data_IF_158592374513
#
_entry.id   IF_158592374513
#
_cell.length_a   1.000
_cell.length_b   1.000
_cell.length_c   1.000
_cell.angle_alpha   90.00
_cell.angle_beta   90.00
_cell.angle_gamma   90.00
#
_symmetry.space_group_name_H-M   'P 1'
#
loop_
_entity.id
_entity.type
_entity.pdbx_description
1 polymer ?
#
# COMPACT_ATOMS: atom_id res chain seq x y z
N UNK A 1 15.91 -5.13 0.73
CA UNK A 1 16.75 -6.38 0.75
C UNK A 1 17.62 -6.54 1.40
N UNK A 2 17.68 -7.37 2.79
CA UNK A 2 19.08 -7.53 3.64
C UNK A 2 19.17 -8.81 3.72
N UNK A 3 20.75 -8.75 4.07
CA UNK A 3 21.38 -10.28 3.48
C UNK A 3 21.86 -10.65 5.57
N UNK A 4 21.98 -12.31 5.36
CA UNK A 4 22.41 -12.63 6.90
C UNK A 4 22.92 -13.67 6.34
N UNK A 5 23.81 -13.83 7.68
CA UNK A 5 25.09 -15.49 6.72
C UNK A 5 24.84 -16.31 8.22
N UNK A 6 24.02 -17.50 7.75
CA UNK A 6 23.44 -18.39 9.20
C UNK A 6 24.93 -19.92 8.80
N UNK A 7 25.47 -20.48 9.59
CA UNK A 7 25.39 -21.93 9.92
C UNK A 7 25.16 -23.09 10.64
N UNK A 8 25.15 -24.21 9.41
CA UNK A 8 23.94 -25.55 9.94
C UNK A 8 25.39 -26.31 10.36
N UNK A 9 25.00 -26.69 12.10
CA UNK A 9 26.14 -27.68 12.57
C UNK A 9 25.38 -28.94 12.37
N UNK A 10 25.92 -29.63 11.33
CA UNK A 10 25.49 -30.72 10.72
C UNK A 10 26.69 -32.18 10.79
N UNK A 11 26.70 -33.04 12.06
CA UNK A 11 27.94 -34.39 11.48
C UNK A 11 29.39 -33.23 12.02
N UNK A 12 30.32 -34.28 11.77
CA UNK A 12 31.35 -33.20 11.48
C UNK A 12 32.02 -32.13 10.99
N UNK A 13 31.40 -32.05 9.56
CA UNK A 13 31.29 -31.40 8.82
C UNK A 13 29.97 -30.16 8.30
N UNK A 14 30.03 -28.61 9.23
CA UNK A 14 29.08 -28.14 9.17
C UNK A 14 29.56 -27.25 7.94
N UNK A 15 27.59 -26.60 7.13
CA UNK A 15 27.27 -25.69 6.19
C UNK A 15 28.08 -24.53 6.43
N UNK A 16 28.63 -23.72 6.46
CA UNK A 16 28.96 -22.57 6.68
C UNK A 16 28.55 -21.38 5.34
N UNK A 17 28.64 -20.03 6.05
CA UNK A 17 28.71 -18.89 5.48
C UNK A 17 27.27 -19.15 4.49
N UNK A 18 26.05 -19.74 4.90
CA UNK A 18 25.07 -19.92 4.36
C UNK A 18 24.19 -18.58 4.21
N UNK A 19 24.36 -17.84 2.81
CA UNK A 19 23.56 -16.63 2.50
C UNK A 19 21.79 -17.08 2.82
N UNK A 20 21.40 -16.38 3.41
CA UNK A 20 20.05 -15.96 3.78
C UNK A 20 19.54 -14.19 3.28
N UNK A 21 18.60 -14.34 2.89
CA UNK A 21 18.62 -12.62 2.00
C UNK A 21 16.39 -12.32 2.70
N UNK A 22 15.92 -11.25 3.31
CA UNK A 22 15.01 -11.03 3.37
C UNK A 22 14.42 -9.63 2.64
N UNK A 23 13.25 -9.69 2.65
CA UNK A 23 12.26 -8.28 1.99
C UNK A 23 12.62 -8.12 0.64
N UNK A 24 12.23 -9.53 -0.37
CA UNK A 24 12.11 -9.26 -1.55
C UNK A 24 10.95 -9.70 -2.11
N UNK A 25 10.12 -9.28 -3.28
CA UNK A 25 9.03 -9.90 -3.74
C UNK A 25 8.87 -11.36 -3.79
N UNK A 26 7.83 -12.18 -2.83
CA UNK A 26 7.23 -13.01 -2.93
C UNK A 26 5.49 -13.41 -3.31
N UNK A 27 5.68 -14.22 -3.85
CA UNK A 27 4.23 -14.79 -4.31
C UNK A 27 3.44 -14.91 -3.08
N UNK A 28 2.01 -14.07 -3.03
CA UNK A 28 0.97 -13.89 -2.06
C UNK A 28 0.25 -15.51 -1.53
N UNK A 29 0.67 -16.74 -2.29
CA UNK A 29 0.09 -17.92 -2.60
C UNK A 29 0.83 -18.21 -1.64
N UNK A 30 1.79 -18.21 -1.21
CA UNK A 30 2.93 -19.02 0.28
C UNK A 30 2.92 -18.20 1.47
N UNK A 31 2.22 -17.08 1.37
CA UNK A 31 2.21 -16.22 2.79
C UNK A 31 2.50 -17.13 4.13
N UNK A 32 1.35 -17.91 4.37
CA UNK A 32 1.13 -18.55 5.10
C UNK A 32 2.04 -19.60 5.44
N UNK A 33 3.25 -20.01 4.51
CA UNK A 33 4.14 -21.05 5.11
C UNK A 33 5.22 -20.38 5.89
N UNK A 34 6.27 -21.35 6.27
CA UNK A 34 6.89 -21.24 7.12
C UNK A 34 8.64 -20.53 6.09
N UNK A 35 8.88 -19.80 6.04
CA UNK A 35 10.34 -19.53 6.14
C UNK A 35 9.77 -18.54 4.68
N UNK A 36 8.71 -18.04 4.11
CA UNK A 36 7.94 -17.35 3.44
C UNK A 36 8.58 -15.64 3.58
N UNK A 37 8.99 -14.93 2.71
CA UNK A 37 9.66 -13.51 2.85
C UNK A 37 11.13 -13.40 2.81
N UNK A 38 12.13 -15.01 2.93
CA UNK A 38 13.45 -15.44 3.26
C UNK A 38 13.61 -15.84 1.76
N UNK A 39 14.69 -15.90 1.69
CA UNK A 39 15.52 -16.95 0.16
C UNK A 39 16.53 -17.52 0.92
N UNK A 40 17.40 -18.42 0.33
CA UNK A 40 18.40 -19.08 0.75
C UNK A 40 18.81 -19.27 -0.14
N UNK A 41 20.52 -19.51 -0.92
CA UNK A 41 20.96 -19.99 -1.74
C UNK A 41 20.92 -21.28 -2.23
N UNK A 42 21.05 -21.28 -3.49
CA UNK A 42 20.43 -22.65 -3.48
C UNK A 42 22.13 -24.16 -3.57
N UNK A 43 23.35 -23.18 -3.19
CA UNK A 43 24.27 -24.17 -2.84
C UNK A 43 24.24 -24.74 -1.72
N UNK A 44 23.23 -23.97 -0.43
CA UNK A 44 23.63 -24.50 0.32
C UNK A 44 21.94 -25.63 0.78
N UNK A 45 20.97 -25.51 -0.04
CA UNK A 45 19.96 -26.65 -0.07
C UNK A 45 20.82 -27.60 -0.20
N UNK A 46 21.72 -27.76 -1.75
CA UNK A 46 22.20 -28.97 -2.15
C UNK A 46 22.84 -29.51 -0.84
N UNK A 47 23.95 -28.78 -0.45
CA UNK A 47 24.86 -29.31 0.02
C UNK A 47 23.81 -30.04 1.82
N UNK A 48 22.99 -29.22 2.46
CA UNK A 48 21.88 -29.69 3.06
C UNK A 48 20.85 -31.09 2.13
N UNK A 49 20.90 -31.33 1.35
CA UNK A 49 20.32 -32.76 0.83
C UNK A 49 21.40 -33.68 0.52
N UNK A 50 22.63 -33.37 0.35
CA UNK A 50 23.43 -34.27 0.39
C UNK A 50 24.22 -35.01 1.92
N UNK A 51 23.98 -34.01 2.60
CA UNK A 51 23.66 -34.49 4.43
C UNK A 51 22.63 -35.52 4.90
N UNK A 52 21.44 -35.34 3.56
CA UNK A 52 20.56 -36.05 3.67
C UNK A 52 20.46 -37.69 3.27
N UNK A 53 21.33 -37.41 2.32
CA UNK A 53 21.28 -39.05 1.02
C UNK A 53 22.47 -39.51 1.85
N UNK A 54 23.59 -38.87 2.71
CA UNK A 54 24.28 -39.45 3.18
C UNK A 54 23.96 -40.22 4.75
N UNK A 55 22.73 -39.55 5.18
CA UNK A 55 22.40 -40.30 6.25
C UNK A 55 22.75 -39.59 7.45
N UNK A 56 23.06 -38.68 7.20
CA UNK A 56 23.66 -37.53 8.63
C UNK A 56 22.76 -36.83 8.82
N UNK A 57 21.78 -36.69 8.10
CA UNK A 57 20.52 -35.71 8.88
C UNK A 57 19.26 -36.17 7.91
N UNK A 58 18.10 -36.02 9.05
CA UNK A 58 16.70 -36.60 8.16
C UNK A 58 16.05 -35.33 7.79
N UNK A 59 15.58 -35.97 6.91
CA UNK A 59 14.56 -34.96 6.19
C UNK A 59 13.91 -33.76 6.87
N UNK A 60 12.94 -34.31 7.95
CA UNK A 60 12.10 -33.83 8.67
C UNK A 60 12.97 -32.96 9.67
N UNK A 61 14.63 -32.94 10.06
CA UNK A 61 15.42 -32.34 10.99
C UNK A 61 16.33 -31.29 10.40
N UNK A 62 16.33 -31.57 8.25
CA UNK A 62 16.82 -30.76 7.49
C UNK A 62 15.82 -29.14 6.95
N UNK A 63 14.28 -29.87 7.49
CA UNK A 63 12.95 -29.01 6.83
C UNK A 63 13.17 -28.51 8.10
N UNK A 64 13.19 -28.66 9.97
CA UNK A 64 13.48 -27.64 10.93
C UNK A 64 14.60 -26.91 10.86
N UNK A 65 15.71 -27.49 10.90
CA UNK A 65 16.64 -26.21 9.88
C UNK A 65 16.56 -25.19 9.50
N UNK A 66 16.11 -25.36 8.24
CA UNK A 66 15.81 -24.30 7.30
C UNK A 66 14.88 -23.39 8.23
N UNK A 67 13.74 -24.20 8.38
CA UNK A 67 12.32 -23.09 9.08
C UNK A 67 12.90 -22.37 10.26
N UNK A 68 13.52 -22.99 10.98
CA UNK A 68 14.68 -22.40 11.84
C UNK A 68 15.37 -21.27 12.13
N UNK A 69 16.28 -21.15 10.81
CA UNK A 69 17.13 -20.57 10.05
C UNK A 69 16.35 -19.06 9.10
N UNK A 70 15.11 -19.47 8.89
CA UNK A 70 14.52 -18.49 8.08
C UNK A 70 13.70 -17.29 9.12
N UNK A 71 13.16 -18.01 10.02
CA UNK A 71 12.52 -17.38 10.89
C UNK A 71 13.43 -16.48 11.78
N UNK A 72 14.81 -17.01 12.41
CA UNK A 72 15.73 -16.38 12.82
C UNK A 72 16.07 -15.08 11.90
N UNK A 73 16.38 -15.26 10.68
CA UNK A 73 16.65 -14.13 9.44
C UNK A 73 15.56 -13.00 9.63
N UNK A 74 14.21 -13.58 9.50
CA UNK A 74 13.08 -12.37 9.54
C UNK A 74 12.81 -11.91 10.67
N UNK A 75 13.00 -12.55 12.01
CA UNK A 75 13.21 -11.54 13.08
C UNK A 75 14.24 -10.41 13.40
N UNK A 76 15.19 -10.81 12.75
CA UNK A 76 16.27 -9.61 12.91
C UNK A 76 16.90 -9.15 11.68
N UNK A 77 15.58 -8.76 10.58
CA UNK A 77 15.72 -7.67 9.72
C UNK A 77 13.94 -6.86 10.36
N UNK A 78 12.92 -7.88 10.65
CA UNK A 78 12.23 -7.39 11.06
C UNK A 78 11.49 -7.81 12.59
N UNK A 79 12.02 -7.44 13.77
CA UNK A 79 11.41 -7.79 14.91
C UNK A 79 9.79 -7.54 15.47
N UNK A 80 9.08 -6.84 14.41
CA UNK A 80 7.82 -6.97 14.62
C UNK A 80 7.01 -8.06 14.18
N UNK A 81 7.33 -9.18 13.28
CA UNK A 81 7.10 -10.44 12.89
C UNK A 81 7.51 -11.48 14.21
N UNK A 82 7.64 -11.00 15.46
CA UNK A 82 7.89 -12.06 16.62
C UNK A 82 6.14 -11.48 17.45
N UNK A 83 5.82 -10.52 16.62
CA UNK A 83 4.07 -10.35 17.01
C UNK A 83 2.99 -10.78 16.05
N UNK A 84 2.13 -11.92 16.75
CA UNK A 84 1.46 -12.97 15.69
C UNK A 84 0.57 -11.75 15.36
N UNK A 85 0.00 -10.82 15.44
CA UNK A 85 -0.85 -9.42 15.01
C UNK A 85 -0.01 -8.56 13.64
N UNK A 86 0.73 -8.38 14.23
CA UNK A 86 1.90 -7.90 13.06
C UNK A 86 2.59 -8.67 12.14
N UNK A 87 3.04 -10.12 12.42
CA UNK A 87 3.40 -11.45 11.10
C UNK A 87 1.68 -11.26 10.51
N UNK A 88 0.44 -11.43 11.01
CA UNK A 88 -0.33 -11.85 10.19
C UNK A 88 -0.87 -10.15 9.12
N UNK A 89 -0.49 -8.88 9.54
CA UNK A 89 -0.68 -7.70 8.83
C UNK A 89 0.26 -7.68 7.95
N UNK A 90 1.67 -8.22 8.17
CA UNK A 90 2.35 -8.21 7.23
C UNK A 90 2.24 -8.91 6.12
N UNK A 91 1.66 -10.33 6.31
CA UNK A 91 1.25 -11.19 5.16
C UNK A 91 -0.27 -10.45 4.42
N UNK A 92 -0.89 -9.53 5.09
CA UNK A 92 -2.13 -9.30 4.50
C UNK A 92 -1.60 -9.00 2.89
N UNK A 93 -2.78 -9.25 2.24
CA UNK A 93 -2.73 -8.83 0.74
C UNK A 93 -4.12 -8.28 0.49
N UNK A 94 -4.65 -7.51 1.24
CA UNK A 94 -6.12 -6.79 1.06
C UNK A 94 -7.38 -8.19 0.94
N UNK A 95 -6.64 -9.45 1.55
CA UNK A 95 -7.59 -10.61 1.19
C UNK A 95 -7.79 -11.35 2.87
N UNK A 96 -7.42 -10.80 3.79
CA UNK A 96 -7.92 -10.96 5.27
C UNK A 96 -9.15 -11.03 5.15
N UNK A 97 -10.49 -11.35 6.35
CA UNK A 97 -11.77 -11.19 6.46
C UNK A 97 -11.83 -9.75 6.69
N UNK A 98 -11.15 -8.65 7.22
CA UNK A 98 -11.46 -7.36 7.60
C UNK A 98 -11.46 -6.75 6.47
N UNK A 99 -10.63 -6.86 5.49
CA UNK A 99 -10.36 -6.55 3.98
C UNK A 99 -11.38 -7.06 3.19
N UNK A 100 -11.93 -8.06 3.23
CA UNK A 100 -13.04 -8.68 2.70
C UNK A 100 -14.29 -7.85 3.71
N UNK A 101 -14.73 -8.13 4.52
CA UNK A 101 -15.75 -6.82 4.96
C UNK A 101 -15.63 -5.86 5.16
N UNK A 102 -14.64 -4.49 4.85
CA UNK A 102 -14.69 -3.52 4.27
C UNK A 102 -14.51 -3.09 2.87
N UNK A 103 -14.06 -4.22 1.82
CA UNK A 103 -14.77 -3.94 0.82
C UNK A 103 -15.63 -3.06 0.16
N UNK A 104 -16.83 -3.14 0.53
CA UNK A 104 -17.74 -2.94 0.03
C UNK A 104 -18.01 -0.94 0.46
N UNK A 105 -17.14 -0.65 1.85
CA UNK A 105 -17.03 0.92 1.46
C UNK A 105 -15.88 1.75 0.72
N UNK A 106 -15.40 0.59 0.92
CA UNK A 106 -13.91 1.08 0.03
C UNK A 106 -14.16 1.24 -1.33
N UNK A 107 -14.65 0.34 -1.89
CA UNK A 107 -15.10 0.60 -3.39
C UNK A 107 -16.24 1.40 -3.99
N UNK A 108 -16.92 2.18 -2.65
CA UNK A 108 -17.85 3.21 -2.50
C UNK A 108 -17.18 4.46 -2.26
N UNK A 109 -15.80 4.38 -1.54
CA UNK A 109 -14.86 5.50 -1.96
C UNK A 109 -14.26 5.27 -2.70
N UNK A 110 -13.78 4.31 -3.30
CA UNK A 110 -13.34 4.67 -4.77
C UNK A 110 -13.93 5.31 -6.10
N UNK A 111 -15.26 4.52 -6.04
CA UNK A 111 -16.35 4.77 -7.06
C UNK A 111 -16.33 6.85 -7.06
N UNK A 112 -16.15 7.02 -5.73
CA UNK A 112 -15.96 8.57 -5.92
C UNK A 112 -15.10 9.26 -6.28
N UNK A 113 -13.65 8.58 -5.88
CA UNK A 113 -12.29 8.99 -6.50
C UNK A 113 -12.51 9.13 -7.97
N UNK A 114 -13.14 7.54 -8.85
CA UNK A 114 -13.12 7.27 -10.32
C UNK A 114 -14.09 8.41 -10.56
N UNK A 115 -15.32 8.91 -9.90
CA UNK A 115 -16.17 9.84 -10.41
C UNK A 115 -15.40 11.46 -10.60
N UNK A 116 -14.92 11.86 -9.53
CA UNK A 116 -13.80 13.17 -9.47
C UNK A 116 -12.65 12.86 -10.82
N UNK A 117 -12.16 12.08 -10.72
CA UNK A 117 -11.06 11.39 -12.22
C UNK A 117 -11.86 12.47 -13.22
N UNK A 118 -12.60 11.83 -13.60
CA UNK A 118 -13.52 11.97 -14.80
C UNK A 118 -13.75 13.55 -15.44
N UNK A 119 -14.96 13.92 -13.68
CA UNK A 119 -14.56 14.98 -13.86
C UNK A 119 -13.66 16.09 -14.42
N UNK A 120 -12.10 15.76 -13.82
CA UNK A 120 -11.04 16.63 -13.89
C UNK A 120 -10.60 16.68 -15.45
N UNK A 121 -10.99 15.38 -16.28
CA UNK A 121 -10.92 15.16 -17.99
C UNK A 121 -11.60 16.64 -18.57
N UNK A 122 -12.63 16.98 -18.10
CA UNK A 122 -13.59 17.99 -18.61
C UNK A 122 -12.99 19.31 -17.57
N UNK A 123 -12.10 20.07 -17.93
CA UNK A 123 -11.74 21.51 -16.94
C UNK A 123 -12.91 22.40 -17.66
N UNK A 124 -13.96 22.85 -18.81
CA UNK A 124 -14.59 23.27 -19.21
C UNK A 124 -15.94 23.22 -18.21
N UNK A 125 -16.26 22.14 -18.02
CA UNK A 125 -17.71 21.70 -17.30
C UNK A 125 -17.26 22.14 -15.43
N UNK A 126 -15.72 21.50 -15.35
CA UNK A 126 -15.40 21.44 -13.94
C UNK A 126 -14.39 22.86 -13.70
N UNK A 127 -14.49 24.04 -13.59
CA UNK A 127 -13.14 24.69 -13.54
C UNK A 127 -12.58 24.54 -12.15
N UNK A 128 -13.04 24.20 -11.06
CA UNK A 128 -12.94 24.26 -9.71
C UNK A 128 -12.58 22.88 -8.69
N UNK A 129 -11.67 23.22 -8.27
CA UNK A 129 -11.28 22.10 -7.13
C UNK A 129 -11.09 22.23 -5.75
N UNK A 130 -11.91 21.06 -4.74
CA UNK A 130 -11.80 21.88 -3.68
C UNK A 130 -11.02 20.41 -3.02
N UNK A 131 -10.07 21.52 -2.07
CA UNK A 131 -9.20 20.31 -1.11
C UNK A 131 -9.32 20.40 0.34
N UNK A 132 -9.66 19.92 0.98
CA UNK A 132 -10.04 20.26 2.50
C UNK A 132 -10.74 21.26 2.76
N UNK A 133 -10.32 22.24 3.28
CA UNK A 133 -10.95 23.85 3.49
C UNK A 133 -10.24 24.76 2.10
N UNK A 134 -9.78 24.55 1.38
CA UNK A 134 -8.91 25.16 0.55
C UNK A 134 -9.81 25.10 -0.89
N UNK A 135 -10.38 26.10 -1.80
CA UNK A 135 -10.14 26.30 -3.27
C UNK A 135 -9.50 26.24 -3.80
N UNK A 136 -9.55 25.85 -5.31
CA UNK A 136 -8.69 25.57 -6.26
C UNK A 136 -9.47 26.35 -7.31
N UNK A 137 -8.37 26.79 -8.22
CA UNK A 137 -8.77 26.23 -9.70
C UNK A 137 -8.43 24.66 -10.12
N UNK A 138 -8.96 24.57 -11.23
CA UNK A 138 -8.57 22.84 -11.82
C UNK A 138 -7.41 22.57 -12.17
N UNK A 139 -6.91 24.05 -12.57
CA UNK A 139 -5.74 23.80 -13.39
C UNK A 139 -4.36 24.27 -12.64
N UNK A 140 -4.61 24.17 -11.26
CA UNK A 140 -3.83 24.78 -10.21
C UNK A 140 -2.51 23.59 -9.83
N UNK A 141 -1.31 23.74 -9.67
CA UNK A 141 -0.27 23.02 -10.02
C UNK A 141 -0.50 21.91 -8.87
N UNK A 142 -1.41 22.55 -7.40
CA UNK A 142 -1.65 21.45 -6.35
C UNK A 142 -2.41 20.34 -6.91
N UNK A 143 -3.45 20.87 -7.63
CA UNK A 143 -4.37 19.73 -8.41
C UNK A 143 -3.69 19.10 -9.61
N UNK A 144 -3.06 19.51 -10.31
CA UNK A 144 -2.98 19.20 -11.27
C UNK A 144 -2.04 17.77 -10.89
N UNK A 145 -0.80 18.10 -10.10
CA UNK A 145 -0.14 16.75 -8.99
C UNK A 145 -1.23 15.81 -8.52
N UNK A 146 -2.44 16.37 -7.95
CA UNK A 146 -3.06 15.32 -7.27
C UNK A 146 -4.03 14.54 -8.09
N UNK A 147 -4.14 14.89 -9.85
CA UNK A 147 -4.57 14.58 -10.13
C UNK A 147 -4.18 13.41 -11.06
N UNK A 148 -2.67 13.38 -11.48
CA UNK A 148 -1.68 12.61 -11.86
C UNK A 148 -1.39 11.82 -10.69
N UNK A 149 -1.14 12.12 -8.78
CA UNK A 149 -0.88 11.20 -8.43
C UNK A 149 -2.30 10.11 -7.59
N UNK A 150 -3.24 10.30 -8.48
CA UNK A 150 -4.58 9.39 -8.75
C UNK A 150 -3.84 8.60 -9.38
N UNK A 151 -3.02 8.72 -10.75
CA UNK A 151 -2.33 7.15 -11.21
C UNK A 151 -1.47 6.02 -10.41
N UNK A 152 -1.33 5.84 -9.45
CA UNK A 152 -0.78 4.52 -8.89
C UNK A 152 -1.67 3.49 -8.71
N UNK A 153 -3.30 4.24 -8.64
CA UNK A 153 -3.96 2.56 -8.81
C UNK A 153 -4.79 2.52 -10.10
N UNK A 154 -3.55 3.00 -10.86
CA UNK A 154 -4.18 2.98 -12.60
C UNK A 154 -3.04 2.76 -13.13
N UNK A 155 -3.35 1.73 -13.95
CA UNK A 155 -2.21 0.94 -15.17
C UNK A 155 -2.06 2.95 -16.00
N UNK A 156 -1.11 2.67 -16.73
CA UNK A 156 -1.15 3.57 -17.86
C UNK A 156 -2.26 3.27 -18.80
N UNK A 157 -3.05 1.81 -19.25
CA UNK A 157 -4.22 2.02 -19.72
C UNK A 157 -5.07 3.06 -19.00
N UNK A 158 -5.33 3.42 -17.77
CA UNK A 158 -6.21 3.85 -17.21
C UNK A 158 -7.21 2.93 -16.35
N UNK A 159 -7.23 1.84 -16.56
CA UNK A 159 -7.63 0.52 -15.86
C UNK A 159 -7.17 0.57 -14.07
N UNK A 160 -8.06 -0.34 -13.33
CA UNK A 160 -7.67 -0.49 -11.73
C UNK A 160 -6.68 -1.02 -11.98
N UNK A 161 -5.17 -0.90 -11.34
CA UNK A 161 -4.67 -2.31 -11.34
C UNK A 161 -4.54 -2.83 -9.83
N UNK A 162 -5.12 -4.54 -10.44
CA UNK A 162 -5.49 -5.38 -9.07
C UNK A 162 -4.34 -5.27 -7.75
N UNK A 163 -2.73 -5.20 -8.11
CA UNK A 163 -1.94 -5.11 -7.00
C UNK A 163 -2.14 -4.15 -5.92
N UNK A 164 -2.27 -2.84 -6.86
CA UNK A 164 -2.42 -1.68 -6.33
C UNK A 164 -3.85 -1.38 -5.57
N UNK A 165 -4.79 -2.20 -6.12
CA UNK A 165 -6.04 -1.84 -5.51
C UNK A 165 -6.21 -3.13 -3.92
N UNK A 166 -5.53 -4.01 -4.03
CA UNK A 166 -5.49 -4.70 -3.10
C UNK A 166 -4.38 -4.13 -1.78
N UNK A 167 -3.60 -3.34 -2.29
CA UNK A 167 -2.38 -2.81 -1.47
C UNK A 167 -3.00 -1.50 -0.59
N UNK A 168 -3.82 -0.60 -1.44
CA UNK A 168 -5.06 0.20 -1.08
C UNK A 168 -6.04 0.01 -0.18
N UNK A 169 -6.68 -1.23 -0.33
CA UNK A 169 -7.67 -2.04 0.57
C UNK A 169 -7.06 -2.02 1.51
N UNK A 170 -5.35 -2.65 1.67
CA UNK A 170 -5.12 -3.12 3.02
C UNK A 170 -4.96 -1.74 4.00
N UNK A 171 -4.00 -1.02 3.15
CA UNK A 171 -3.57 0.21 3.82
C UNK A 171 -5.29 0.80 4.54
N UNK A 172 -5.99 1.26 3.54
CA UNK A 172 -7.34 1.66 4.33
C UNK A 172 -7.95 1.15 5.33
N UNK A 173 -7.82 -0.13 5.89
CA UNK A 173 -7.82 -1.08 7.22
C UNK A 173 -6.92 -0.74 7.97
N UNK A 174 -6.25 -1.15 7.74
CA UNK A 174 -5.07 -1.48 8.73
C UNK A 174 -4.15 -0.16 8.60
N UNK A 175 -4.28 0.77 8.19
CA UNK A 175 -3.41 2.20 8.22
C UNK A 175 -4.56 3.04 8.92
N UNK A 176 -4.69 3.55 9.55
CA UNK A 176 -5.32 4.74 9.77
C UNK A 176 -5.36 6.17 9.28
N UNK A 177 -3.83 6.20 9.06
CA UNK A 177 -3.78 7.28 8.18
C UNK A 177 -3.84 7.16 6.34
N UNK A 178 -4.11 5.76 6.14
CA UNK A 178 -4.11 5.93 4.56
C UNK A 178 -5.66 5.89 4.23
N UNK A 179 -5.82 6.84 3.41
CA UNK A 179 -7.05 7.48 2.41
C UNK A 179 -6.89 7.11 1.09
N UNK A 180 -7.61 6.40 0.40
CA UNK A 180 -7.33 6.84 -0.61
C UNK A 180 -7.02 7.55 -1.56
N UNK A 181 -5.87 7.68 -2.48
CA UNK A 181 -4.88 8.83 -3.25
C UNK A 181 -6.30 9.36 -4.47
N UNK A 182 -6.75 10.74 -3.61
CA UNK A 182 -7.23 11.58 -4.63
C UNK A 182 -8.98 11.44 -3.85
N UNK A 183 -9.14 10.80 -2.76
CA UNK A 183 -10.44 10.92 -2.19
C UNK A 183 -10.56 12.67 -1.38
N UNK A 184 -9.63 13.19 -1.10
CA UNK A 184 -9.68 14.34 -0.10
C UNK A 184 -9.73 15.36 -1.36
N UNK A 185 -9.93 15.04 -2.50
CA UNK A 185 -10.13 16.24 -3.76
C UNK A 185 -11.54 16.33 -4.46
N UNK A 186 -12.25 17.48 -4.46
CA UNK A 186 -13.61 17.41 -4.93
C UNK A 186 -13.47 18.53 -6.33
N UNK A 187 -14.06 18.08 -7.80
CA UNK A 187 -13.61 18.30 -8.91
C UNK A 187 -15.14 19.02 -8.91
N UNK A 188 -14.97 20.27 -9.26
CA UNK A 188 -16.92 21.05 -8.83
C UNK A 188 -16.83 21.91 -9.97
N UNK A 189 -18.47 21.98 -11.20
CA UNK A 189 -18.75 22.55 -11.42
C UNK A 189 -19.24 24.05 -11.04
N UNK A 190 -19.56 24.84 -12.02
CA UNK A 190 -20.19 26.49 -11.09
C UNK A 190 -20.87 26.68 -10.30
N UNK A 191 -21.84 26.05 -10.26
CA UNK A 191 -23.38 25.92 -9.07
C UNK A 191 -22.83 25.23 -7.50
N UNK A 192 -22.27 23.62 -8.16
CA UNK A 192 -21.34 22.87 -6.88
C UNK A 192 -20.43 24.02 -6.21
N UNK A 193 -18.97 24.67 -6.67
CA UNK A 193 -18.52 25.28 -6.27
C UNK A 193 -19.45 26.26 -5.29
N UNK A 194 -20.02 27.20 -5.74
CA UNK A 194 -20.92 28.33 -5.53
C UNK A 194 -21.45 27.37 -3.63
N UNK A 195 -22.19 26.42 -3.94
CA UNK A 195 -23.20 25.66 -2.81
C UNK A 195 -21.94 25.22 -1.96
N UNK A 196 -20.67 25.27 -2.45
CA UNK A 196 -19.51 24.47 -1.42
C UNK A 196 -19.13 25.87 -0.31
N UNK A 197 -19.11 26.75 -1.28
CA UNK A 197 -18.88 28.20 -0.15
C UNK A 197 -19.79 28.83 0.33
N UNK A 198 -20.83 28.49 0.14
CA UNK A 198 -22.09 29.16 0.86
C UNK A 198 -22.04 27.62 2.02
N UNK A 199 -22.06 26.63 2.38
CA UNK A 199 -21.71 25.43 3.41
C UNK A 199 -20.96 26.19 4.13
N UNK A 200 -19.85 27.05 3.64
CA UNK A 200 -18.15 27.34 4.48
C UNK A 200 -18.89 28.51 4.74
N UNK A 201 -19.76 29.34 4.84
CA UNK A 201 -20.19 30.56 4.68
C UNK A 201 -21.41 30.56 6.27
N UNK A 202 -20.70 30.86 7.45
CA UNK A 202 -21.68 31.03 8.46
C UNK A 202 -22.75 31.78 8.23
N UNK A 203 -23.79 31.84 9.32
CA UNK A 203 -25.26 32.74 8.87
C UNK A 203 -24.62 34.08 9.18
N UNK A 204 -23.36 34.84 10.01
CA UNK A 204 -22.65 36.15 10.01
C UNK A 204 -21.90 36.48 8.85
N UNK A 205 -21.66 35.63 8.09
CA UNK A 205 -20.82 36.60 6.87
C UNK A 205 -19.11 35.47 7.02
N UNK A 206 -19.18 34.67 8.06
CA UNK A 206 -17.39 33.84 8.66
C UNK A 206 -17.44 32.96 7.84
N UNK A 207 -16.34 33.43 7.11
CA UNK A 207 -15.61 31.64 6.21
C UNK A 207 -15.04 31.07 6.86
N UNK A 208 -15.21 30.00 6.44
CA UNK A 208 -14.39 28.72 7.13
C UNK A 208 -14.01 28.22 6.16
N UNK A 209 -13.64 28.60 4.83
CA UNK A 209 -12.60 28.23 3.36
C UNK A 209 -11.82 29.36 3.38
N UNK A 210 -10.66 28.86 2.61
CA UNK A 210 -9.78 29.86 2.39
C UNK A 210 -10.00 29.64 0.82
N UNK A 211 -9.65 30.44 -0.23
CA UNK A 211 -8.73 30.54 -1.50
C UNK A 211 -7.24 29.83 -0.91
N UNK A 212 -7.42 28.96 -2.80
CA UNK A 212 -5.83 28.97 -3.07
C UNK A 212 -5.10 30.43 -3.11
N UNK A 213 -3.92 31.03 -2.52
CA UNK A 213 -2.93 31.74 -2.51
C UNK A 213 -2.23 31.61 -3.85
N UNK A 214 -2.50 30.62 -4.08
CA UNK A 214 -1.19 30.32 -6.01
C UNK A 214 -2.09 30.77 -6.83
N UNK A 215 -3.15 29.98 -6.97
CA UNK A 215 -4.02 30.14 -8.68
C UNK A 215 -4.79 31.61 -8.47
N UNK A 216 -5.41 31.83 -6.98
CA UNK A 216 -6.27 32.74 -6.85
C UNK A 216 -7.43 32.35 -7.48
N UNK A 217 -8.52 31.61 -7.14
CA UNK A 217 -9.50 31.12 -7.69
C UNK A 217 -10.49 32.30 -8.10
N UNK A 218 -11.01 32.66 -8.98
CA UNK A 218 -12.67 33.06 -9.39
C UNK A 218 -13.54 32.49 -8.11
N UNK A 219 -14.17 33.45 -7.67
CA UNK A 219 -15.20 33.16 -6.42
C UNK A 219 -16.61 32.92 -7.38
N UNK A 220 -16.97 32.04 -7.71
CA UNK A 220 -18.11 31.79 -8.58
C UNK A 220 -19.42 32.11 -8.04
N UNK A 221 -19.35 32.29 -6.36
CA UNK A 221 -20.60 32.72 -5.69
C UNK A 221 -20.75 34.09 -5.64
N UNK A 222 -20.01 35.10 -6.64
CA UNK A 222 -19.67 36.84 -6.83
C UNK A 222 -19.74 36.94 -8.17
N UNK A 223 -19.54 36.13 -9.69
CA UNK A 223 -19.73 36.01 -10.59
C UNK A 223 -20.90 36.19 -11.06
#
# INVERSE_FOLDING_TARGET
METRHVVFNIGDKPIKNIRFTWGGDYPKDRRHLEGWGAAVEVPAILALMDKVIAGELTVERARRLLASAADKVVLACDPQEADPDMRALARCYGDCDECIARKPDFDRRLHQVLVQRERYRDPAAHPWAAIRSTLHRITCRHVESLGQTCGLLFTNLGEIDPEEYAQQLKWSVHDDSAGIPGEACTVLARHEAASWIAERTGPKGGERFKTCGICHPERPDRA
#
